data_IF_147125990313
#
_entry.id   IF_147125990313
#
_cell.length_a   1.000
_cell.length_b   1.000
_cell.length_c   1.000
_cell.angle_alpha   90.00
_cell.angle_beta   90.00
_cell.angle_gamma   90.00
#
_symmetry.space_group_name_H-M   'P 1'
#
loop_
_entity.id
_entity.type
_entity.pdbx_description
1 polymer ?
#
# COMPACT_ATOMS: atom_id res chain seq x y z
N UNK A 1 -11.09 57.44 -38.41
CA UNK A 1 -11.25 56.64 -37.70
C UNK A 1 -9.71 55.94 -37.87
N UNK A 2 -8.70 56.29 -36.58
CA UNK A 2 -7.63 55.77 -36.69
C UNK A 2 -7.31 53.96 -35.96
N UNK A 3 -6.85 53.01 -36.28
CA UNK A 3 -6.63 51.62 -36.18
C UNK A 3 -5.47 51.80 -35.24
N UNK A 4 -5.40 51.15 -34.06
CA UNK A 4 -4.20 51.35 -33.15
C UNK A 4 -3.87 49.78 -33.41
N UNK A 5 -2.67 49.85 -34.25
CA UNK A 5 -1.80 48.81 -34.35
C UNK A 5 -1.05 47.95 -32.94
N UNK A 6 -1.43 46.59 -32.61
CA UNK A 6 -0.79 46.50 -31.29
C UNK A 6 0.29 45.50 -31.69
N UNK A 7 1.42 46.08 -31.24
CA UNK A 7 2.86 44.94 -31.36
C UNK A 7 2.87 43.91 -30.41
N UNK A 8 3.27 42.99 -30.93
CA UNK A 8 3.98 41.88 -29.85
C UNK A 8 4.98 41.95 -29.42
N UNK A 9 4.49 42.07 -28.16
CA UNK A 9 5.78 41.48 -27.13
C UNK A 9 5.79 40.56 -27.00
N UNK A 10 7.16 39.91 -27.46
CA UNK A 10 7.91 38.41 -27.88
C UNK A 10 7.97 38.45 -26.34
N UNK A 11 7.39 37.11 -25.80
CA UNK A 11 7.63 36.60 -24.16
C UNK A 11 9.61 35.78 -24.93
N UNK A 12 10.35 35.97 -23.30
CA UNK A 12 11.18 35.58 -23.18
C UNK A 12 11.78 33.88 -23.04
N UNK A 13 12.14 33.53 -23.50
CA UNK A 13 12.34 31.88 -23.30
C UNK A 13 12.80 31.49 -21.95
N UNK A 14 12.74 30.24 -21.51
CA UNK A 14 13.23 29.99 -20.39
C UNK A 14 14.95 29.71 -20.36
N UNK A 15 15.25 29.85 -21.43
CA UNK A 15 16.74 29.25 -21.77
C UNK A 15 17.10 31.03 -21.49
N UNK A 16 16.36 31.98 -21.80
CA UNK A 16 17.13 33.25 -22.09
C UNK A 16 17.43 33.89 -20.22
N UNK A 17 16.27 33.55 -19.77
CA UNK A 17 16.13 33.26 -18.04
C UNK A 17 17.46 33.26 -17.71
N UNK A 18 17.65 32.00 -17.70
CA UNK A 18 19.03 31.27 -17.07
C UNK A 18 20.56 31.71 -17.45
N UNK A 19 20.36 32.40 -18.69
CA UNK A 19 21.66 32.96 -19.23
C UNK A 19 21.92 34.06 -18.99
N UNK A 20 20.91 35.08 -18.24
CA UNK A 20 20.74 36.48 -17.62
C UNK A 20 21.41 35.99 -15.71
N UNK A 21 20.68 34.94 -15.49
CA UNK A 21 21.37 34.48 -13.85
C UNK A 21 22.38 34.25 -13.98
N UNK A 22 23.22 33.91 -15.01
CA UNK A 22 24.78 33.26 -14.90
C UNK A 22 25.86 34.74 -15.33
N UNK A 23 25.09 35.93 -15.44
CA UNK A 23 25.87 36.82 -15.91
C UNK A 23 25.98 38.05 -15.15
N UNK A 24 25.43 37.87 -13.76
CA UNK A 24 25.10 39.05 -12.59
C UNK A 24 26.05 38.39 -11.68
N UNK A 25 27.74 38.00 -11.79
CA UNK A 25 28.29 37.73 -10.75
C UNK A 25 29.60 38.29 -10.94
N UNK A 26 29.57 39.41 -11.14
CA UNK A 26 31.16 40.15 -11.15
C UNK A 26 30.24 41.72 -10.86
N UNK A 27 30.57 42.47 -9.56
CA UNK A 27 30.69 43.72 -9.24
C UNK A 27 29.63 44.16 -8.24
N UNK A 28 30.18 44.03 -6.85
CA UNK A 28 30.28 44.44 -5.91
C UNK A 28 31.37 44.61 -4.76
N UNK A 29 31.51 46.42 -5.01
CA UNK A 29 32.70 47.04 -4.27
C UNK A 29 32.75 46.93 -2.39
N UNK A 30 33.82 46.69 -2.37
CA UNK A 30 34.48 46.76 -0.94
C UNK A 30 33.35 47.93 0.00
N UNK A 31 32.62 47.05 0.78
CA UNK A 31 32.32 47.95 2.05
C UNK A 31 32.50 47.59 3.76
N UNK A 32 33.06 48.34 4.45
CA UNK A 32 34.02 47.04 5.58
C UNK A 32 32.84 47.04 6.58
N UNK A 33 31.76 45.86 6.18
CA UNK A 33 31.02 45.62 7.81
C UNK A 33 31.51 44.11 8.20
N UNK A 34 32.13 43.89 8.58
CA UNK A 34 32.72 42.84 9.37
C UNK A 34 31.59 42.33 9.75
N UNK A 35 31.08 40.74 9.67
CA UNK A 35 30.38 40.36 10.49
C UNK A 35 29.12 39.57 9.81
N UNK A 36 29.35 37.95 10.04
CA UNK A 36 28.44 36.98 9.88
C UNK A 36 28.46 36.34 8.13
N UNK A 37 29.46 35.93 7.69
CA UNK A 37 29.51 35.37 6.22
C UNK A 37 29.09 34.15 6.84
N UNK A 38 27.66 33.73 7.05
CA UNK A 38 27.44 32.40 6.43
C UNK A 38 27.76 32.07 4.57
N UNK A 39 28.14 30.53 4.54
CA UNK A 39 27.77 30.50 3.70
C UNK A 39 27.26 30.12 2.29
N UNK A 40 27.32 30.41 1.11
CA UNK A 40 26.33 30.39 0.22
C UNK A 40 25.30 28.93 0.41
N UNK A 41 26.53 27.58 1.25
CA UNK A 41 25.95 26.28 0.97
C UNK A 41 25.15 26.44 2.56
N UNK A 42 25.42 26.47 3.42
CA UNK A 42 24.98 27.00 4.98
C UNK A 42 23.63 27.70 4.40
N UNK A 43 23.33 28.67 4.19
CA UNK A 43 22.11 29.74 3.68
C UNK A 43 21.21 28.53 3.14
N UNK A 44 21.75 28.06 1.96
CA UNK A 44 20.61 27.01 1.19
C UNK A 44 20.02 26.12 2.22
N UNK A 45 21.69 25.34 2.80
CA UNK A 45 20.61 24.16 4.26
C UNK A 45 19.86 24.55 4.87
N UNK A 46 20.11 25.90 5.05
CA UNK A 46 19.34 26.21 6.30
C UNK A 46 17.52 27.13 5.65
N UNK A 47 17.59 27.30 4.56
CA UNK A 47 16.40 27.21 3.33
C UNK A 47 15.53 26.18 3.19
N UNK A 48 16.19 25.09 3.42
CA UNK A 48 15.06 23.58 3.71
C UNK A 48 14.69 23.60 5.15
N UNK A 49 13.47 23.18 5.28
CA UNK A 49 12.66 23.36 6.24
C UNK A 49 13.37 22.36 7.06
N UNK A 50 13.64 22.37 8.29
CA UNK A 50 14.43 21.55 9.36
C UNK A 50 13.42 21.01 10.55
N UNK A 51 12.70 20.19 10.53
CA UNK A 51 12.24 19.74 11.63
C UNK A 51 13.14 20.10 12.87
N UNK A 52 12.20 20.13 13.73
CA UNK A 52 13.54 20.66 15.51
C UNK A 52 14.15 19.31 15.73
N UNK A 53 15.12 19.41 16.65
CA UNK A 53 15.94 18.13 17.09
C UNK A 53 15.15 17.38 17.80
N UNK A 54 14.82 16.01 17.54
CA UNK A 54 13.95 14.99 18.18
C UNK A 54 15.00 13.84 19.00
N UNK A 55 14.36 13.17 19.98
CA UNK A 55 15.55 11.78 19.96
C UNK A 55 15.05 10.69 18.86
N UNK A 56 15.95 9.76 18.70
CA UNK A 56 15.64 8.96 18.14
C UNK A 56 14.54 7.96 18.44
N UNK A 57 13.22 8.08 17.90
CA UNK A 57 11.77 7.82 18.15
C UNK A 57 11.80 6.15 17.69
N UNK A 58 11.50 5.45 18.76
CA UNK A 58 11.26 3.79 17.46
C UNK A 58 9.50 3.88 18.00
N UNK A 59 8.82 3.44 16.24
CA UNK A 59 7.57 2.89 16.28
C UNK A 59 8.04 1.21 16.13
N UNK A 60 6.89 0.67 16.67
CA UNK A 60 6.47 -0.81 16.44
C UNK A 60 5.52 -1.12 15.42
N UNK A 61 5.58 -1.68 14.74
CA UNK A 61 4.33 -2.41 14.07
C UNK A 61 4.14 -3.83 14.31
N UNK A 62 2.46 -3.88 14.35
CA UNK A 62 2.10 -5.14 14.66
C UNK A 62 1.28 -5.62 13.80
N UNK A 63 1.37 -6.52 13.31
CA UNK A 63 1.33 -7.24 12.15
C UNK A 63 0.80 -8.88 12.12
N UNK A 64 -0.27 -8.89 11.50
CA UNK A 64 -0.80 -10.66 11.28
C UNK A 64 0.53 -11.38 9.86
N UNK A 65 0.31 -12.35 10.20
CA UNK A 65 1.31 -13.04 8.91
C UNK A 65 2.64 -12.43 8.71
N UNK A 66 3.32 -12.51 9.97
CA UNK A 66 4.47 -11.56 9.61
C UNK A 66 5.92 -11.62 8.45
N UNK A 67 5.66 -13.01 8.24
CA UNK A 67 6.33 -13.49 6.88
C UNK A 67 5.90 -13.61 5.70
N UNK A 68 4.68 -13.21 5.55
CA UNK A 68 4.44 -13.09 4.55
C UNK A 68 4.60 -12.28 3.17
N UNK A 69 5.57 -12.58 1.38
CA UNK A 69 5.93 -11.30 1.24
C UNK A 69 5.14 -9.96 0.47
N UNK A 70 4.20 -10.24 0.97
CA UNK A 70 3.26 -9.22 0.99
C UNK A 70 4.11 -8.08 1.61
N UNK A 71 4.22 -8.08 2.65
CA UNK A 71 5.12 -7.26 3.29
C UNK A 71 6.36 -6.96 3.31
N UNK A 72 7.34 -7.47 2.26
CA UNK A 72 8.26 -6.76 2.22
C UNK A 72 8.58 -5.32 1.38
N UNK A 73 7.63 -5.02 0.34
CA UNK A 73 7.96 -3.46 0.26
C UNK A 73 7.23 -2.72 1.10
N UNK A 74 6.37 -2.92 2.20
CA UNK A 74 5.87 -2.20 2.72
C UNK A 74 7.00 -1.89 4.37
N UNK A 75 8.04 -2.84 4.47
CA UNK A 75 8.83 -2.76 4.91
C UNK A 75 10.09 -1.68 4.31
N UNK A 76 10.04 -1.84 3.61
CA UNK A 76 11.21 -0.96 2.74
C UNK A 76 10.78 0.40 2.69
N UNK A 77 9.43 0.66 2.43
CA UNK A 77 8.64 1.99 2.83
C UNK A 77 8.84 2.57 4.51
N UNK A 78 8.61 1.61 5.40
CA UNK A 78 8.53 2.30 6.54
C UNK A 78 10.64 2.21 6.93
N UNK A 79 11.24 1.61 6.06
CA UNK A 79 13.00 1.94 6.32
C UNK A 79 13.19 2.76 5.96
N UNK A 80 12.52 3.35 4.33
CA UNK A 80 12.81 4.70 3.88
C UNK A 80 12.09 6.02 4.80
N UNK A 81 11.32 6.39 5.18
CA UNK A 81 10.74 6.88 6.31
C UNK A 81 11.90 7.12 6.88
N UNK A 82 12.24 5.92 7.94
CA UNK A 82 12.73 5.97 9.26
C UNK A 82 13.65 6.79 9.01
N UNK A 83 14.36 6.01 7.71
CA UNK A 83 15.76 7.08 7.42
C UNK A 83 15.75 8.47 7.16
N UNK A 84 14.78 9.08 6.58
CA UNK A 84 14.55 10.41 5.98
C UNK A 84 14.16 11.12 7.55
N UNK A 85 13.48 10.47 8.42
CA UNK A 85 13.06 10.81 9.68
C UNK A 85 13.92 11.09 11.00
N UNK A 86 14.90 9.85 10.70
CA UNK A 86 15.96 10.00 12.35
C UNK A 86 15.16 9.24 12.94
N UNK A 87 14.06 8.30 12.50
CA UNK A 87 13.68 7.46 13.45
C UNK A 87 13.97 5.61 13.23
N UNK A 88 13.64 4.91 14.11
CA UNK A 88 13.94 3.35 13.89
C UNK A 88 12.22 2.68 13.84
N UNK A 89 11.86 1.34 13.60
CA UNK A 89 10.65 0.77 13.76
C UNK A 89 11.30 -0.72 13.88
N UNK A 90 10.11 -1.33 14.99
CA UNK A 90 10.59 -2.47 15.01
C UNK A 90 9.11 -3.13 14.67
N UNK A 91 9.06 -4.72 13.82
CA UNK A 91 8.40 -5.49 13.13
C UNK A 91 7.82 -6.76 14.12
N UNK A 92 6.71 -6.75 14.55
CA UNK A 92 6.31 -8.10 15.52
C UNK A 92 4.63 -7.99 14.94
N UNK A 93 3.99 -9.28 15.89
CA UNK A 93 3.02 -9.65 15.66
C UNK A 93 2.62 -11.46 15.22
N UNK A 94 2.03 -11.86 14.78
CA UNK A 94 1.73 -13.29 14.36
C UNK A 94 2.25 -14.05 12.85
N UNK A 95 2.53 -14.69 13.10
CA UNK A 95 2.66 -15.83 11.60
C UNK A 95 1.34 -16.38 11.71
N UNK A 96 0.75 -16.57 12.11
CA UNK A 96 -0.93 -17.14 11.56
C UNK A 96 -2.04 -16.36 11.76
N UNK A 97 -1.20 -14.85 12.17
CA UNK A 97 -3.03 -14.48 12.08
C UNK A 97 -4.06 -14.50 12.88
N UNK A 98 -3.06 -14.33 14.18
CA UNK A 98 -3.71 -15.10 16.06
C UNK A 98 -3.64 -13.39 16.21
N UNK A 99 -5.44 -13.21 16.60
CA UNK A 99 -5.43 -12.03 17.20
C UNK A 99 -4.95 -11.99 18.93
N UNK A 100 -4.98 -12.59 19.18
CA UNK A 100 -4.46 -12.91 20.89
C UNK A 100 -2.75 -13.04 20.90
N UNK A 101 -2.09 -13.39 19.45
CA UNK A 101 -0.97 -13.00 19.84
C UNK A 101 -0.41 -11.77 19.41
N UNK A 102 -1.18 -10.86 18.33
CA UNK A 102 -1.24 -9.90 18.12
C UNK A 102 -0.88 -8.45 19.18
N UNK A 103 -2.40 -9.13 20.07
CA UNK A 103 -2.48 -8.18 21.14
C UNK A 103 -1.39 -7.86 22.46
N UNK A 104 -1.04 -9.65 22.24
CA UNK A 104 0.32 -9.33 23.26
C UNK A 104 1.61 -8.96 22.70
N UNK A 105 1.72 -8.90 21.24
CA UNK A 105 2.77 -8.06 21.05
C UNK A 105 2.50 -6.66 21.17
N UNK A 106 0.86 -6.10 20.80
CA UNK A 106 1.23 -4.60 20.95
C UNK A 106 1.14 -4.28 22.29
N UNK A 107 0.54 -5.29 23.63
CA UNK A 107 0.74 -4.74 24.96
C UNK A 107 2.37 -4.93 25.61
N UNK A 108 2.93 -5.62 24.72
CA UNK A 108 4.31 -5.36 24.76
C UNK A 108 5.27 -4.57 23.97
N UNK A 109 4.12 -3.84 23.24
CA UNK A 109 4.95 -2.39 22.72
C UNK A 109 4.92 -1.40 23.25
N UNK A 110 3.36 -1.16 24.43
CA UNK A 110 2.90 -0.39 25.50
C UNK A 110 3.84 -0.13 26.35
N UNK A 111 3.52 -1.43 27.14
CA UNK A 111 4.86 -1.63 28.00
C UNK A 111 6.59 -1.55 28.02
N UNK A 112 6.92 -1.30 27.13
CA UNK A 112 8.28 -1.29 26.44
C UNK A 112 8.33 -0.06 26.56
N UNK A 113 7.14 1.21 26.62
CA UNK A 113 6.90 2.34 26.20
C UNK A 113 7.29 2.76 24.74
N UNK A 114 6.48 2.06 23.64
CA UNK A 114 6.96 2.52 22.46
C UNK A 114 6.81 4.39 21.81
N UNK A 115 7.52 4.95 21.35
CA UNK A 115 7.33 6.16 20.74
C UNK A 115 5.59 6.78 19.95
N UNK A 116 5.58 5.08 19.01
CA UNK A 116 4.33 4.92 18.76
C UNK A 116 3.98 3.81 18.14
N UNK A 117 2.90 3.05 17.71
CA UNK A 117 2.11 2.07 17.76
C UNK A 117 1.36 1.94 16.29
N UNK A 118 1.86 1.33 15.32
CA UNK A 118 0.78 1.35 14.14
C UNK A 118 0.78 -0.54 13.75
N UNK A 119 -0.65 -0.54 14.01
CA UNK A 119 -1.31 -2.40 14.11
C UNK A 119 -2.33 -2.35 13.24
N UNK A 120 -2.00 -3.45 12.25
CA UNK A 120 -3.00 -4.62 11.68
C UNK A 120 -4.43 -4.64 11.95
N UNK A 121 -5.83 -3.98 12.41
CA UNK A 121 -6.58 -4.23 13.01
C UNK A 121 -7.55 -5.50 12.16
N UNK A 122 -7.01 -6.53 12.41
CA UNK A 122 -7.77 -7.60 11.88
C UNK A 122 -9.02 -8.29 12.29
N UNK A 123 -9.45 -7.63 13.69
CA UNK A 123 -10.55 -8.38 14.59
C UNK A 123 -11.26 -6.97 14.79
N UNK A 124 -12.63 -7.48 14.89
CA UNK A 124 -13.48 -5.60 15.47
C UNK A 124 -13.44 -5.19 16.39
N UNK A 125 -12.50 -5.75 17.42
CA UNK A 125 -12.95 -5.87 19.09
C UNK A 125 -11.86 -5.98 20.02
N UNK A 126 -11.18 -6.71 19.35
CA UNK A 126 -9.78 -7.55 20.40
C UNK A 126 -8.59 -6.42 20.61
N UNK A 127 -8.41 -5.15 19.43
CA UNK A 127 -7.82 -4.00 19.89
C UNK A 127 -8.48 -3.12 20.39
N UNK A 128 -9.53 -2.70 20.90
CA UNK A 128 -10.13 -1.71 21.54
C UNK A 128 -9.51 -0.87 22.96
N UNK A 129 -9.60 -2.06 23.77
CA UNK A 129 -8.99 -2.05 25.24
C UNK A 129 -7.54 -1.95 24.86
N UNK A 130 -6.64 -2.27 24.32
CA UNK A 130 -5.25 -2.54 24.01
C UNK A 130 -4.83 -1.06 23.14
N UNK A 131 -5.77 -0.07 22.32
CA UNK A 131 -5.65 0.77 21.25
C UNK A 131 -5.77 1.38 22.77
N UNK A 132 -7.17 1.83 23.52
CA UNK A 132 -7.14 3.22 24.32
C UNK A 132 -6.01 3.01 25.97
N UNK A 133 -5.44 1.85 26.16
CA UNK A 133 -4.66 1.61 26.94
C UNK A 133 -3.44 2.52 26.32
N UNK A 134 -2.89 2.19 25.31
CA UNK A 134 -1.61 2.94 24.53
C UNK A 134 -1.92 4.68 24.63
N UNK A 135 -3.11 5.21 24.10
CA UNK A 135 -3.16 6.28 23.98
C UNK A 135 -3.52 7.10 25.78
N UNK A 136 -4.08 6.37 26.22
CA UNK A 136 -3.71 6.95 27.84
C UNK A 136 -2.58 6.74 28.21
N UNK A 137 -1.42 6.25 27.52
CA UNK A 137 -0.41 6.12 28.51
C UNK A 137 0.45 7.15 27.44
N UNK A 138 0.10 7.96 26.44
CA UNK A 138 0.59 9.14 25.84
C UNK A 138 1.45 8.34 24.45
N UNK A 139 1.19 7.05 24.12
CA UNK A 139 1.28 6.55 23.25
C UNK A 139 0.53 6.39 21.83
N UNK A 140 1.27 7.20 20.83
CA UNK A 140 0.11 7.57 19.75
C UNK A 140 0.00 6.16 18.84
N UNK A 141 -1.42 5.68 18.66
CA UNK A 141 -1.35 4.43 17.92
C UNK A 141 -2.63 4.80 16.64
N UNK A 142 -1.98 3.94 15.88
CA UNK A 142 -2.69 3.94 13.77
C UNK A 142 -3.11 3.17 13.61
N UNK A 143 -3.93 2.62 12.87
CA UNK A 143 -4.17 1.33 12.21
C UNK A 143 -3.32 1.29 10.68
N UNK A 144 -3.00 0.16 10.18
CA UNK A 144 -2.97 0.26 8.95
C UNK A 144 -2.92 -1.17 8.54
N UNK A 145 -3.39 -1.30 6.93
CA UNK A 145 -3.70 -2.28 6.21
C UNK A 145 -5.24 -3.11 6.43
N UNK A 146 -5.25 -3.02 7.89
CA UNK A 146 -6.60 -3.36 8.18
C UNK A 146 -6.86 -2.24 9.14
N UNK A 147 -8.39 -1.99 9.13
CA UNK A 147 -9.23 -1.35 9.97
C UNK A 147 -10.34 -1.26 11.20
N UNK A 148 -10.76 -1.35 12.10
CA UNK A 148 -11.78 -1.87 12.81
C UNK A 148 -12.79 -0.31 13.46
N UNK A 149 -14.34 -0.69 13.05
CA UNK A 149 -14.92 0.48 12.84
C UNK A 149 -15.02 0.52 14.48
N UNK A 150 -14.67 2.16 14.91
CA UNK A 150 -15.02 2.31 16.14
C UNK A 150 -13.63 2.26 17.23
N UNK A 151 -13.11 1.36 17.11
CA UNK A 151 -11.54 1.96 17.26
C UNK A 151 -10.87 3.34 17.55
N UNK A 152 -10.63 3.30 18.52
CA UNK A 152 -10.26 4.76 19.36
C UNK A 152 -8.72 5.15 18.25
N UNK A 153 -8.37 4.47 17.47
CA UNK A 153 -6.99 4.47 16.93
C UNK A 153 -7.16 5.81 16.21
N UNK A 154 -5.92 6.16 16.09
CA UNK A 154 -5.76 8.18 15.04
C UNK A 154 -6.19 7.74 14.44
N UNK A 155 -5.63 7.73 13.23
CA UNK A 155 -5.71 7.20 11.95
C UNK A 155 -5.86 6.16 11.28
N UNK A 156 -6.72 5.33 9.91
CA UNK A 156 -6.32 4.20 9.37
C UNK A 156 -5.19 5.19 7.90
N UNK A 157 -3.74 4.23 7.68
CA UNK A 157 -3.29 4.35 6.46
C UNK A 157 -3.29 2.68 5.82
N UNK A 158 -4.19 3.02 4.80
CA UNK A 158 -4.38 1.62 3.95
C UNK A 158 -5.22 1.72 2.92
N UNK A 159 -5.86 1.12 1.87
CA UNK A 159 -6.78 0.78 0.87
C UNK A 159 -7.92 0.38 1.42
N UNK A 160 -9.18 1.48 0.78
CA UNK A 160 -10.41 0.97 0.99
C UNK A 160 -10.85 -0.06 0.61
N UNK A 161 -11.05 -1.38 1.63
CA UNK A 161 -11.21 -2.65 1.15
C UNK A 161 -12.44 -3.10 0.95
N UNK A 162 -13.47 -2.31 1.37
CA UNK A 162 -14.73 -2.36 0.71
C UNK A 162 -14.75 -2.31 -0.32
N UNK A 163 -14.77 -0.62 -1.11
CA UNK A 163 -14.34 -0.15 -2.78
C UNK A 163 -13.60 -1.29 -3.44
N UNK A 164 -12.35 -1.81 -2.96
CA UNK A 164 -11.95 -2.26 -3.91
C UNK A 164 -12.09 -4.33 -3.59
N UNK A 165 -12.98 -4.72 -3.19
CA UNK A 165 -13.96 -5.61 -2.92
C UNK A 165 -15.10 -5.11 -3.96
N UNK A 166 -15.61 -4.20 -3.88
CA UNK A 166 -16.41 -4.37 -5.09
C UNK A 166 -16.04 -3.78 -6.75
N UNK A 167 -14.95 -3.59 -6.81
CA UNK A 167 -13.76 -3.30 -8.46
C UNK A 167 -13.63 -5.13 -8.49
N UNK A 168 -12.91 -5.73 -7.53
CA UNK A 168 -13.10 -6.83 -7.55
C UNK A 168 -14.55 -7.28 -8.52
N UNK A 169 -15.71 -7.13 -7.74
CA UNK A 169 -16.53 -7.51 -8.19
C UNK A 169 -17.21 -7.39 -9.70
N UNK A 170 -17.10 -6.25 -9.66
CA UNK A 170 -17.16 -5.27 -11.15
C UNK A 170 -16.33 -6.11 -12.35
N UNK A 171 -14.66 -6.45 -12.13
CA UNK A 171 -14.05 -7.61 -13.15
C UNK A 171 -14.74 -8.62 -13.25
N UNK A 172 -15.51 -9.29 -11.98
CA UNK A 172 -15.94 -10.72 -12.04
C UNK A 172 -17.36 -10.73 -12.80
N UNK A 173 -17.89 -9.28 -12.86
CA UNK A 173 -19.31 -9.34 -13.53
C UNK A 173 -18.87 -8.89 -15.23
N UNK A 174 -18.16 -8.42 -15.20
CA UNK A 174 -17.19 -8.32 -16.37
C UNK A 174 -16.53 -9.56 -16.99
N UNK A 175 -16.56 -10.16 -17.04
CA UNK A 175 -15.25 -11.33 -17.24
C UNK A 175 -16.20 -12.75 -17.17
N UNK A 176 -16.75 -13.20 -16.17
CA UNK A 176 -17.65 -14.34 -16.16
C UNK A 176 -19.11 -14.45 -16.79
N UNK A 177 -20.29 -12.68 -16.73
CA UNK A 177 -21.31 -12.80 -17.16
C UNK A 177 -22.33 -13.89 -16.41
N UNK A 178 -22.15 -15.09 -16.25
CA UNK A 178 -23.28 -15.60 -15.66
C UNK A 178 -22.25 -16.86 -15.05
N UNK A 179 -23.04 -18.10 -14.03
CA UNK A 179 -22.48 -18.79 -13.74
C UNK A 179 -21.74 -18.99 -12.42
N UNK A 180 -21.28 -19.81 -11.70
CA UNK A 180 -20.35 -20.49 -10.20
C UNK A 180 -19.37 -19.63 -10.56
N UNK A 181 -18.74 -18.67 -9.53
CA UNK A 181 -17.06 -18.47 -8.99
C UNK A 181 -16.53 -18.72 -8.13
N UNK A 182 -15.31 -19.04 -7.70
CA UNK A 182 -14.96 -19.28 -6.06
C UNK A 182 -14.33 -17.76 -5.91
N UNK A 183 -14.75 -17.41 -4.62
CA UNK A 183 -13.67 -16.15 -3.76
C UNK A 183 -13.17 -16.81 -2.92
N UNK A 184 -11.28 -17.25 -3.44
CA UNK A 184 -10.74 -17.62 -1.96
C UNK A 184 -10.49 -16.56 -0.69
N UNK A 185 -10.58 -16.95 0.54
CA UNK A 185 -10.24 -16.18 1.30
C UNK A 185 -9.43 -16.83 2.30
N UNK A 186 -8.10 -16.60 2.74
CA UNK A 186 -7.48 -16.63 3.56
C UNK A 186 -7.93 -17.35 4.89
N UNK A 187 -8.55 -16.64 5.83
CA UNK A 187 -9.18 -16.31 7.41
C UNK A 187 -10.57 -15.60 6.92
N UNK A 188 -11.08 -16.33 6.80
CA UNK A 188 -12.91 -15.49 6.72
C UNK A 188 -13.67 -14.92 7.99
N UNK A 189 -13.92 -13.50 8.14
CA UNK A 189 -14.20 -12.88 8.54
C UNK A 189 -12.73 -12.20 9.63
N UNK A 190 -11.83 -12.26 8.85
CA UNK A 190 -10.36 -11.14 9.61
C UNK A 190 -10.61 -9.58 8.44
N UNK A 191 -10.58 -8.70 9.44
CA UNK A 191 -10.79 -7.43 8.67
C UNK A 191 -10.05 -6.88 7.37
N UNK A 192 -8.81 -7.06 7.27
CA UNK A 192 -7.78 -6.76 5.86
C UNK A 192 -8.52 -7.65 4.89
N UNK A 193 -9.29 -9.06 5.04
CA UNK A 193 -9.76 -9.30 3.63
C UNK A 193 -11.33 -9.83 3.53
N UNK A 194 -11.84 -9.90 4.93
CA UNK A 194 -12.92 -10.07 4.42
C UNK A 194 -14.28 -8.92 3.69
N UNK A 195 -14.14 -7.75 3.98
CA UNK A 195 -14.64 -6.09 3.48
C UNK A 195 -14.54 -6.59 2.33
N UNK A 196 -13.22 -7.27 1.58
CA UNK A 196 -13.14 -7.47 -0.32
C UNK A 196 -13.77 -8.19 -0.76
N UNK A 197 -14.35 -9.51 0.09
CA UNK A 197 -14.73 -10.68 -0.32
C UNK A 197 -16.46 -9.97 -0.19
N UNK A 198 -16.84 -9.19 0.55
CA UNK A 198 -18.21 -8.52 0.89
C UNK A 198 -18.47 -7.63 0.09
N UNK A 199 -17.58 -6.58 -0.49
CA UNK A 199 -17.77 -5.87 -1.80
C UNK A 199 -17.89 -6.37 -2.71
N UNK A 200 -17.27 -7.71 -3.35
CA UNK A 200 -17.17 -8.91 -4.36
C UNK A 200 -18.90 -8.72 -4.43
N UNK A 201 -19.28 -9.28 -3.27
CA UNK A 201 -20.93 -9.83 -3.14
C UNK A 201 -21.70 -8.80 -3.42
N UNK A 202 -21.37 -7.73 -3.13
CA UNK A 202 -22.13 -6.55 -3.18
C UNK A 202 -22.33 -5.75 -4.92
N UNK A 203 -21.12 -5.88 -5.05
CA UNK A 203 -21.24 -5.69 -6.95
C UNK A 203 -21.63 -6.52 -7.66
N UNK A 204 -21.55 -7.68 -7.74
CA UNK A 204 -22.52 -8.98 -8.25
C UNK A 204 -23.86 -8.97 -7.87
N UNK A 205 -24.46 -8.64 -6.74
CA UNK A 205 -25.61 -8.42 -6.44
C UNK A 205 -26.01 -7.14 -7.05
N UNK A 206 -25.49 -5.87 -7.16
CA UNK A 206 -25.76 -4.93 -8.15
C UNK A 206 -26.14 -5.12 -9.16
N UNK A 207 -25.23 -5.82 -10.08
CA UNK A 207 -25.36 -5.98 -11.58
C UNK A 207 -26.41 -6.94 -11.59
N UNK A 208 -27.11 -7.53 -10.99
CA UNK A 208 -28.62 -8.25 -11.37
C UNK A 208 -28.28 -9.38 -12.24
N UNK A 209 -26.56 -10.22 -12.30
CA UNK A 209 -26.46 -11.07 -13.02
C UNK A 209 -26.60 -12.58 -12.16
N UNK A 210 -26.62 -13.75 -13.32
CA UNK A 210 -26.98 -14.86 -12.18
C UNK A 210 -25.49 -15.34 -12.14
N UNK A 211 -24.60 -14.72 -10.85
CA UNK A 211 -23.49 -14.89 -10.91
C UNK A 211 -23.77 -15.88 -9.36
N UNK A 212 -23.21 -16.65 -9.14
CA UNK A 212 -22.53 -17.18 -7.57
C UNK A 212 -21.81 -17.05 -7.20
N UNK A 213 -21.12 -16.19 -6.10
CA UNK A 213 -20.15 -16.08 -5.64
C UNK A 213 -19.65 -17.29 -4.25
N UNK A 214 -19.27 -18.23 -4.26
CA UNK A 214 -18.96 -19.19 -2.89
C UNK A 214 -17.55 -18.49 -2.72
N UNK A 215 -17.67 -18.67 -1.26
CA UNK A 215 -16.73 -18.01 -0.38
C UNK A 215 -15.89 -19.67 0.01
N UNK A 216 -14.69 -19.52 -0.38
CA UNK A 216 -13.74 -20.71 -0.02
C UNK A 216 -12.60 -20.14 1.07
N UNK A 217 -12.36 -20.62 2.13
CA UNK A 217 -11.23 -20.70 3.38
C UNK A 217 -10.25 -21.88 3.07
N UNK A 218 -8.87 -20.51 2.63
CA UNK A 218 -7.91 -21.20 2.23
C UNK A 218 -6.94 -21.48 3.05
N UNK A 219 -6.75 -21.01 4.23
CA UNK A 219 -6.07 -21.10 5.60
C UNK A 219 -4.90 -19.91 5.23
N UNK A 220 -4.25 -19.63 6.47
CA UNK A 220 -3.43 -18.85 6.98
C UNK A 220 -1.88 -18.67 5.80
N UNK A 221 -1.58 -19.82 5.60
CA UNK A 221 -0.09 -19.97 4.77
C UNK A 221 -0.51 -20.67 3.60
N UNK A 222 0.19 -20.08 2.57
CA UNK A 222 0.72 -20.31 1.53
C UNK A 222 0.55 -20.94 0.73
N UNK A 223 1.31 -22.35 1.41
CA UNK A 223 0.93 -23.51 1.17
C UNK A 223 -0.39 -24.06 1.51
N UNK A 224 -0.60 -23.98 2.42
CA UNK A 224 -2.29 -24.21 2.18
C UNK A 224 -3.48 -23.54 1.76
N UNK A 225 -2.90 -22.76 1.67
CA UNK A 225 -4.02 -21.94 0.44
C UNK A 225 -3.73 -22.43 -1.03
N UNK A 226 -2.34 -23.01 -1.48
CA UNK A 226 -2.36 -23.45 -3.09
C UNK A 226 -3.24 -24.92 -3.08
N UNK A 227 -2.92 -25.64 -1.78
CA UNK A 227 -3.23 -27.22 -1.35
C UNK A 227 -4.79 -27.02 -1.71
N UNK A 228 -5.18 -25.99 -0.87
CA UNK A 228 -7.06 -25.87 -0.97
C UNK A 228 -7.69 -25.53 -2.16
N UNK A 229 -7.13 -24.49 -2.73
CA UNK A 229 -7.74 -23.81 -4.19
C UNK A 229 -7.50 -25.03 -4.99
N UNK A 230 -6.01 -25.71 -5.29
CA UNK A 230 -6.44 -26.94 -6.25
C UNK A 230 -7.16 -27.95 -5.85
N UNK A 231 -7.63 -28.23 -4.35
CA UNK A 231 -9.05 -29.55 -4.20
C UNK A 231 -9.93 -29.30 -4.80
N UNK A 232 -10.45 -27.58 -4.26
CA UNK A 232 -11.76 -26.69 -4.55
C UNK A 232 -11.85 -27.30 -6.35
N UNK A 233 -10.69 -26.82 -7.34
CA UNK A 233 -10.83 -26.57 -8.46
C UNK A 233 -10.88 -28.38 -9.18
N UNK A 234 -10.43 -29.66 -8.36
CA UNK A 234 -10.43 -30.74 -8.72
C UNK A 234 -11.85 -31.05 -8.79
N UNK A 235 -12.79 -30.45 -7.55
CA UNK A 235 -14.11 -31.05 -7.36
C UNK A 235 -15.09 -30.25 -8.03
N UNK A 236 -14.42 -29.00 -8.66
CA UNK A 236 -15.40 -28.29 -9.59
C UNK A 236 -14.86 -27.85 -10.75
N UNK A 237 -14.32 -28.78 -11.68
CA UNK A 237 -13.95 -28.54 -12.89
C UNK A 237 -14.72 -27.67 -13.92
N UNK A 238 -16.13 -27.53 -13.92
CA UNK A 238 -17.01 -26.31 -14.46
C UNK A 238 -17.28 -25.12 -13.99
N UNK A 239 -16.55 -24.75 -12.83
CA UNK A 239 -16.33 -23.51 -13.06
C UNK A 239 -16.22 -22.31 -13.57
N UNK A 240 -16.42 -21.01 -13.48
CA UNK A 240 -16.86 -19.98 -14.79
C UNK A 240 -15.16 -19.22 -14.34
N UNK A 241 -14.89 -19.10 -13.01
CA UNK A 241 -13.95 -17.73 -11.99
C UNK A 241 -13.50 -18.40 -10.91
N UNK A 242 -12.16 -18.39 -10.87
CA UNK A 242 -11.28 -18.52 -9.34
C UNK A 242 -10.84 -16.83 -9.21
N UNK A 243 -10.82 -16.32 -8.49
CA UNK A 243 -11.23 -15.22 -7.57
C UNK A 243 -10.62 -14.99 -5.99
N UNK A 244 -9.43 -14.29 -5.65
CA UNK A 244 -8.81 -13.96 -4.18
C UNK A 244 -8.66 -12.80 -3.75
N UNK A 245 -9.19 -12.86 -2.63
CA UNK A 245 -9.17 -11.48 -1.97
C UNK A 245 -7.76 -11.30 -0.80
N UNK A 246 -6.85 -12.00 -0.88
CA UNK A 246 -5.52 -11.94 -0.57
C UNK A 246 -4.14 -12.16 -1.25
N UNK A 247 -3.17 -12.03 -1.17
CA UNK A 247 -1.92 -12.43 -1.41
C UNK A 247 -1.49 -13.91 -1.81
N UNK A 248 -1.57 -14.46 -0.97
CA UNK A 248 -1.20 -15.76 -0.93
C UNK A 248 -2.68 -16.70 -1.65
N UNK A 249 -3.48 -16.52 -1.50
CA UNK A 249 -4.66 -17.12 -2.32
C UNK A 249 -4.50 -16.62 -3.44
N UNK A 250 -4.78 -15.41 -4.06
CA UNK A 250 -4.09 -15.15 -5.58
C UNK A 250 -2.96 -15.99 -6.54
N UNK A 251 -1.92 -15.59 -5.24
CA UNK A 251 -0.37 -16.84 -5.78
C UNK A 251 -1.15 -18.18 -6.69
N UNK A 252 -1.92 -18.58 -5.22
CA UNK A 252 -2.10 -20.22 -5.26
C UNK A 252 -3.62 -20.42 -6.68
N UNK A 253 -4.45 -19.38 -6.81
CA UNK A 253 -5.13 -19.25 -8.04
C UNK A 253 -4.55 -19.26 -9.23
N UNK A 254 -3.24 -18.29 -9.33
CA UNK A 254 -2.47 -18.21 -10.50
C UNK A 254 -1.66 -19.85 -10.93
N UNK A 255 -1.33 -20.27 -9.86
CA UNK A 255 -0.14 -21.62 -9.83
C UNK A 255 -1.00 -22.66 -10.37
N UNK A 256 -2.87 -22.63 -9.68
CA UNK A 256 -3.68 -23.18 -10.35
C UNK A 256 -4.62 -22.95 -12.39
N UNK A 257 -4.77 -22.16 -12.37
CA UNK A 257 -4.92 -21.36 -13.57
C UNK A 257 -3.71 -22.26 -14.28
N UNK A 258 -2.24 -21.74 -14.50
CA UNK A 258 -1.22 -22.27 -15.13
C UNK A 258 -0.99 -24.01 -15.40
N UNK A 259 -1.05 -24.54 -13.80
CA UNK A 259 -1.06 -25.70 -14.43
C UNK A 259 -2.01 -26.93 -14.91
N UNK A 260 -3.26 -26.15 -15.28
CA UNK A 260 -4.53 -27.23 -15.65
C UNK A 260 -4.85 -26.17 -16.74
N UNK A 261 -4.16 -25.20 -17.59
CA UNK A 261 -4.23 -23.82 -18.57
C UNK A 261 -5.95 -23.46 -18.59
N UNK A 262 -6.83 -23.12 -17.24
CA UNK A 262 -7.99 -22.97 -17.32
C UNK A 262 -8.06 -21.75 -18.18
N UNK A 263 -7.35 -20.49 -18.63
CA UNK A 263 -7.21 -19.45 -19.57
C UNK A 263 -8.02 -19.98 -20.48
N UNK A 264 -6.90 -21.22 -21.44
CA UNK A 264 -7.59 -21.35 -22.87
C UNK A 264 -8.73 -22.35 -22.33
N UNK A 265 -9.44 -22.45 -21.57
CA UNK A 265 -10.54 -23.18 -21.56
C UNK A 265 -11.86 -22.34 -21.08
N UNK A 266 -11.42 -20.89 -20.53
CA UNK A 266 -12.41 -19.95 -20.69
C UNK A 266 -12.94 -19.32 -19.29
N UNK A 267 -11.72 -20.21 -18.18
CA UNK A 267 -12.13 -19.65 -17.37
C UNK A 267 -11.22 -18.39 -16.60
N UNK A 268 -11.95 -17.11 -16.04
CA UNK A 268 -11.38 -16.17 -15.74
C UNK A 268 -11.00 -16.28 -13.82
N UNK A 269 -9.81 -15.44 -14.02
CA UNK A 269 -9.40 -15.60 -12.94
C UNK A 269 -8.42 -14.16 -12.47
N UNK A 270 -8.15 -13.75 -11.21
CA UNK A 270 -7.99 -12.23 -10.98
C UNK A 270 -7.75 -12.44 -9.26
N UNK A 271 -7.25 -11.55 -8.62
CA UNK A 271 -6.85 -11.52 -6.88
C UNK A 271 -6.41 -9.71 -6.45
N UNK A 272 -5.87 -10.17 -5.62
CA UNK A 272 -5.06 -8.86 -5.10
C UNK A 272 -3.13 -9.47 -5.30
N UNK A 273 -2.81 -8.36 -4.63
CA UNK A 273 -1.04 -8.00 -4.37
C UNK A 273 0.03 -8.63 -5.30
N UNK A 274 1.00 -8.54 -5.23
CA UNK A 274 2.25 -8.05 -6.16
C UNK A 274 2.60 -9.40 -6.10
N UNK A 275 2.76 -10.73 -5.58
CA UNK A 275 3.85 -11.27 -5.39
C UNK A 275 4.46 -11.64 -6.85
N UNK A 276 5.64 -12.21 -7.01
CA UNK A 276 5.77 -12.26 -8.50
C UNK A 276 5.79 -13.55 -9.06
N UNK A 277 4.98 -15.01 -8.67
CA UNK A 277 4.38 -15.61 -8.61
C UNK A 277 3.52 -14.89 -9.88
N UNK A 278 2.17 -14.22 -8.87
CA UNK A 278 1.00 -13.55 -9.26
C UNK A 278 1.30 -12.36 -10.83
N UNK A 279 2.68 -11.70 -10.52
CA UNK A 279 2.68 -11.08 -11.62
C UNK A 279 3.07 -11.65 -12.77
N UNK A 280 3.92 -12.69 -12.68
CA UNK A 280 4.42 -13.81 -13.94
C UNK A 280 3.34 -14.43 -14.35
N UNK A 281 2.27 -14.55 -13.84
CA UNK A 281 0.81 -15.83 -13.95
C UNK A 281 0.25 -14.67 -14.99
N UNK A 282 0.21 -13.10 -14.59
CA UNK A 282 -0.32 -11.99 -15.29
C UNK A 282 0.10 -11.36 -16.87
N UNK A 283 1.56 -12.02 -16.30
CA UNK A 283 2.28 -11.73 -17.70
C UNK A 283 1.92 -13.07 -18.97
N UNK A 284 1.97 -14.09 -18.52
CA UNK A 284 1.71 -15.07 -19.18
C UNK A 284 -0.19 -15.25 -19.64
N UNK A 285 -0.52 -14.46 -19.05
CA UNK A 285 -2.15 -14.39 -19.21
C UNK A 285 -2.59 -15.94 -18.42
N UNK A 286 -2.01 -16.29 -17.33
CA UNK A 286 -3.14 -17.01 -16.70
C UNK A 286 -3.66 -16.05 -15.74
N UNK A 287 -3.63 -15.43 -15.32
CA UNK A 287 -4.17 -14.39 -14.38
C UNK A 287 -4.69 -13.30 -15.41
N UNK A 288 -6.18 -12.59 -15.43
CA UNK A 288 -6.82 -11.71 -15.88
C UNK A 288 -5.65 -10.20 -15.77
N UNK A 289 -6.07 -10.08 -13.85
CA UNK A 289 -5.52 -9.55 -13.30
C UNK A 289 -5.35 -9.43 -11.44
N UNK A 290 -4.28 -8.32 -11.29
CA UNK A 290 -4.38 -8.26 -9.67
C UNK A 290 -4.65 -6.92 -9.02
N UNK A 291 -4.87 -6.38 -8.19
CA UNK A 291 -5.44 -5.44 -7.39
C UNK A 291 -3.95 -5.07 -6.95
N UNK A 292 -3.87 -4.04 -6.89
CA UNK A 292 -2.38 -3.70 -5.99
C UNK A 292 -2.60 -2.60 -4.81
N UNK A 293 -2.52 -2.48 -3.88
CA UNK A 293 -3.28 -1.58 -2.41
C UNK A 293 -1.94 -0.70 -2.38
N UNK A 294 -0.68 -0.46 -2.75
CA UNK A 294 0.43 0.16 -2.70
C UNK A 294 1.03 0.10 -1.20
N UNK A 295 1.49 -1.42 -1.49
CA UNK A 295 2.08 -1.60 0.46
C UNK A 295 3.67 -0.82 0.80
N UNK A 296 4.31 0.02 0.20
CA UNK A 296 5.65 0.81 0.23
C UNK A 296 4.89 2.25 0.63
N UNK A 297 3.66 2.59 -0.01
CA UNK A 297 3.30 3.82 0.38
C UNK A 297 2.48 3.86 1.87
N UNK A 298 1.75 2.45 2.11
CA UNK A 298 1.36 2.13 3.67
C UNK A 298 2.48 2.04 4.41
N UNK A 299 3.54 1.49 4.31
CA UNK A 299 4.68 1.56 5.79
C UNK A 299 5.62 2.97 5.35
N UNK A 300 5.58 3.56 4.69
CA UNK A 300 5.97 4.86 4.65
C UNK A 300 5.08 5.92 5.17
N UNK A 301 3.88 5.99 4.90
CA UNK A 301 2.83 6.95 5.36
C UNK A 301 2.73 6.62 7.12
N UNK A 302 2.81 5.65 7.44
CA UNK A 302 3.14 5.14 8.58
C UNK A 302 3.46 5.72 9.43
N UNK A 303 4.79 5.84 9.10
CA UNK A 303 5.73 6.27 9.74
C UNK A 303 5.87 7.76 9.92
N UNK A 304 5.66 8.26 8.81
CA UNK A 304 5.23 9.83 8.73
C UNK A 304 4.23 10.14 9.28
N UNK A 305 3.05 9.68 9.82
CA UNK A 305 2.03 10.47 10.72
C UNK A 305 1.90 10.29 11.76
N UNK A 306 3.07 9.12 12.26
CA UNK A 306 3.69 8.99 13.96
C UNK A 306 4.31 9.82 13.97
N UNK A 307 5.47 10.13 13.00
CA UNK A 307 6.06 11.31 13.42
C UNK A 307 5.76 12.58 13.37
N UNK A 308 4.78 13.18 11.97
CA UNK A 308 4.34 14.54 12.39
C UNK A 308 3.91 14.54 13.82
N UNK A 309 2.78 13.53 13.91
CA UNK A 309 1.90 13.48 15.43
C UNK A 309 3.08 13.74 16.63
N UNK A 310 3.98 13.35 16.12
CA UNK A 310 5.14 13.19 17.74
C UNK A 310 5.93 14.39 17.60
N UNK A 311 6.19 15.00 16.40
CA UNK A 311 7.29 16.46 15.88
C UNK A 311 6.46 17.61 16.34
N UNK A 312 4.98 17.33 16.04
CA UNK A 312 4.11 18.61 16.60
C UNK A 312 3.75 18.54 18.05
N UNK A 313 3.67 17.78 19.10
CA UNK A 313 3.52 17.98 20.08
C UNK A 313 2.35 16.82 20.56
N UNK A 314 1.54 16.11 19.54
CA UNK A 314 0.30 16.35 19.24
C UNK A 314 -0.72 16.93 18.58
N UNK A 315 -0.14 18.07 18.13
CA UNK A 315 -1.20 19.27 17.30
C UNK A 315 -1.58 19.00 16.18
N UNK A 316 -0.72 18.28 15.49
CA UNK A 316 -0.96 18.05 14.54
C UNK A 316 -2.34 16.71 13.89
N UNK A 317 -3.38 17.21 13.47
CA UNK A 317 -4.34 16.29 13.72
C UNK A 317 -4.22 15.33 12.20
N UNK A 318 -4.23 14.32 12.50
CA UNK A 318 -4.19 12.97 11.85
C UNK A 318 -5.39 12.57 11.09
N UNK A 319 -5.46 12.71 9.34
CA UNK A 319 -6.57 12.42 8.49
C UNK A 319 -6.08 10.72 8.25
N UNK A 320 -7.27 10.54 7.70
CA UNK A 320 -7.50 8.91 7.08
C UNK A 320 -6.47 8.97 5.55
N UNK A 321 -5.52 8.10 4.94
CA UNK A 321 -4.81 7.75 4.51
C UNK A 321 -5.65 6.72 3.23
N UNK A 322 -5.96 7.18 1.95
CA UNK A 322 -6.08 6.37 1.27
C UNK A 322 -5.05 5.96 0.34
N UNK A 323 -4.60 5.05 0.27
CA UNK A 323 -3.55 4.08 -0.43
C UNK A 323 -3.45 3.94 -1.68
N UNK A 324 -4.67 3.87 -2.14
CA UNK A 324 -5.23 3.87 -3.42
C UNK A 324 -5.95 2.60 -3.81
N UNK A 325 -5.73 2.57 -5.40
CA UNK A 325 -6.53 1.19 -6.07
C UNK A 325 -5.46 1.39 -7.37
N UNK A 326 -4.93 0.35 -7.64
CA UNK A 326 -4.50 0.07 -8.95
C UNK A 326 -4.83 -1.52 -9.65
N UNK A 327 -5.49 -1.67 -10.85
CA UNK A 327 -5.44 -2.65 -11.02
C UNK A 327 -3.87 -2.91 -12.08
N UNK A 328 -3.32 -3.94 -12.34
CA UNK A 328 -2.31 -4.55 -12.80
C UNK A 328 -2.56 -5.21 -13.29
N UNK A 329 -2.77 -5.80 -15.26
CA UNK A 329 -3.04 -6.43 -15.98
C UNK A 329 -2.27 -6.58 -16.85
N UNK A 330 -1.89 -7.67 -17.91
CA UNK A 330 -0.77 -7.74 -19.10
C UNK A 330 -0.44 -6.77 -19.63
N UNK A 331 -1.45 -5.94 -19.51
CA UNK A 331 -1.68 -4.32 -20.47
C UNK A 331 -0.08 -3.54 -19.71
N UNK A 332 -0.10 -3.56 -18.75
CA UNK A 332 0.52 -2.79 -17.40
C UNK A 332 1.77 -2.87 -16.48
N UNK A 333 1.68 -4.62 -16.78
CA UNK A 333 2.47 -5.74 -15.86
C UNK A 333 3.68 -5.26 -16.17
N UNK A 334 4.55 -5.04 -17.14
CA UNK A 334 6.05 -5.19 -17.68
C UNK A 334 6.89 -4.42 -16.40
N UNK A 335 6.80 -2.79 -16.31
CA UNK A 335 7.36 -2.06 -14.86
C UNK A 335 7.74 -3.23 -13.97
N UNK A 336 6.69 -3.83 -13.72
CA UNK A 336 6.87 -4.83 -12.00
C UNK A 336 7.79 -5.77 -12.57
N UNK A 337 8.08 -6.63 -13.95
CA UNK A 337 8.82 -7.49 -13.97
C UNK A 337 10.28 -7.29 -13.93
N UNK A 338 10.28 -6.26 -15.10
CA UNK A 338 11.38 -5.47 -15.46
C UNK A 338 12.30 -4.75 -14.54
N UNK A 339 11.74 -4.51 -13.07
CA UNK A 339 12.62 -4.01 -12.24
C UNK A 339 12.49 -4.37 -10.97
N UNK A 340 13.23 -5.14 -10.43
CA UNK A 340 13.51 -5.71 -8.75
C UNK A 340 13.47 -4.44 -8.35
N UNK A 341 12.92 -3.53 -7.90
CA UNK A 341 12.66 -2.18 -7.34
C UNK A 341 12.35 -2.29 -5.76
N UNK A 342 12.42 -1.65 -4.77
CA UNK A 342 12.20 -1.82 -3.27
C UNK A 342 10.38 -1.17 -3.03
N UNK A 343 10.15 -0.61 -4.05
CA UNK A 343 8.81 0.63 -4.36
C UNK A 343 7.77 -1.02 -4.45
N UNK A 344 8.26 -1.76 -5.37
CA UNK A 344 7.22 -3.15 -6.05
C UNK A 344 7.60 -4.12 -5.69
N UNK A 345 7.39 -5.39 -5.37
CA UNK A 345 7.42 -6.49 -5.03
C UNK A 345 8.83 -6.88 -3.78
N UNK A 346 9.68 -7.63 -3.96
CA UNK A 346 10.32 -8.31 -2.90
C UNK A 346 12.08 -7.72 -3.21
N UNK A 347 12.51 -6.53 -4.01
CA UNK A 347 13.74 -6.59 -4.18
C UNK A 347 14.05 -5.13 -3.36
N UNK A 348 15.50 -4.86 -2.99
CA UNK A 348 16.46 -4.12 -2.05
C UNK A 348 16.54 -3.15 -3.06
N UNK A 349 16.57 -3.45 -4.49
CA UNK A 349 18.00 -2.52 -5.22
C UNK A 349 16.50 -1.05 -5.62
N UNK A 350 17.85 -0.06 -5.50
CA UNK A 350 16.80 1.47 -5.74
C UNK A 350 16.98 1.94 -7.22
N UNK A 351 15.98 1.06 -7.89
CA UNK A 351 16.09 1.45 -9.30
C UNK A 351 14.32 2.81 -9.46
N UNK A 352 15.05 3.91 -10.06
CA UNK A 352 13.69 4.07 -10.81
C UNK A 352 13.26 3.99 -11.74
N UNK A 353 11.83 3.47 -11.77
CA UNK A 353 10.88 3.03 -12.87
C UNK A 353 10.66 3.95 -13.87
N UNK A 354 10.56 3.37 -15.14
CA UNK A 354 10.62 4.09 -16.33
C UNK A 354 9.12 3.49 -16.61
N UNK A 355 8.10 4.40 -16.50
CA UNK A 355 6.54 4.02 -16.89
C UNK A 355 6.79 3.59 -18.39
N UNK A 356 6.05 2.65 -18.68
CA UNK A 356 5.53 2.01 -19.92
C UNK A 356 4.01 2.41 -19.56
N UNK A 357 3.70 3.17 -20.06
CA UNK A 357 1.89 3.05 -20.62
C UNK A 357 1.45 4.69 -19.88
N UNK A 358 0.08 5.25 -19.82
CA UNK A 358 -0.19 6.03 -19.34
C UNK A 358 -0.73 5.92 -18.06
N UNK A 359 -0.83 6.93 -17.45
CA UNK A 359 -0.84 7.56 -15.71
C UNK A 359 -2.68 6.74 -15.81
N UNK A 360 -3.13 5.47 -15.11
CA UNK A 360 -3.95 5.67 -14.80
C UNK A 360 -4.61 5.86 -13.22
#
# INVERSE_FOLDING_TARGET
>A
MKEIKLSNAGGLSRRDALRRAAGAGALISLSPFAGFGVSSAEAAEEALGKFPKHPQWKFVFVNHVTTNPFWVPLRYGAEDACALFGTTFQWTGSEKSIATEMVDAFNTAVSGKADGIAVSLVDPSAFNDPVEKALAAGIPAVSYNADAKGNKRLCYIGQDLFQSGKALGQRIVEGVGEGQVAGFIATPGQLNIQPRMDGAREAIKESGKNIKLDEIATGPTVNEELSRIQAYYTGHPDIKGMFAVDAGSTEGVGKTMAANKLHEKGIHAGGFDLLPTTLDAISKGDLDFTIDQQPYLQGFYTVMVLFVYKISGGLSGLAEINTGLKFVTKGNVDPYLSTQSRFEGSSSEEKVLTRSGPIS
#
